data_IF_276950725909
#
_entry.id   IF_276950725909
#
_cell.length_a   1.000
_cell.length_b   1.000
_cell.length_c   1.000
_cell.angle_alpha   90.00
_cell.angle_beta   90.00
_cell.angle_gamma   90.00
#
_symmetry.space_group_name_H-M   'P 1'
#
loop_
_entity.id
_entity.type
_entity.pdbx_description
1 polymer ?
#
# COMPACT_ATOMS: atom_id res chain seq x y z
N UNK A 1 21.52 15.08 -15.74
CA UNK A 1 20.34 13.75 -14.86
C UNK A 1 18.78 14.98 -15.25
N UNK A 2 17.92 15.01 -16.11
CA UNK A 2 16.15 15.37 -16.28
C UNK A 2 16.06 15.40 -14.85
N UNK A 3 15.71 16.47 -14.05
CA UNK A 3 15.15 16.35 -12.77
C UNK A 3 13.83 15.81 -13.22
N UNK A 4 12.97 14.68 -12.58
CA UNK A 4 11.84 14.28 -12.77
C UNK A 4 10.91 15.15 -12.22
N UNK A 5 9.44 14.60 -12.17
CA UNK A 5 7.89 15.81 -11.83
C UNK A 5 8.45 15.91 -10.34
N UNK A 6 8.32 17.42 -10.06
CA UNK A 6 8.38 17.28 -8.61
C UNK A 6 7.02 17.09 -7.81
N UNK A 7 7.18 16.13 -6.61
CA UNK A 7 6.12 16.11 -5.89
C UNK A 7 5.88 16.27 -4.24
N UNK A 8 4.84 16.47 -3.32
CA UNK A 8 3.73 16.51 -3.85
C UNK A 8 3.84 17.66 -5.54
N UNK A 9 2.55 17.37 -5.84
CA UNK A 9 1.93 18.01 -7.72
C UNK A 9 1.38 20.00 -7.57
N UNK A 10 1.89 20.41 -7.28
CA UNK A 10 1.50 21.58 -7.25
C UNK A 10 0.60 22.40 -8.06
N UNK A 11 0.71 22.12 -9.59
CA UNK A 11 0.07 22.63 -10.62
C UNK A 11 -0.67 21.69 -11.38
N UNK A 12 -1.85 21.29 -11.03
CA UNK A 12 -3.10 20.26 -11.73
C UNK A 12 -3.11 19.67 -13.18
N UNK A 13 -2.49 20.95 -13.63
CA UNK A 13 -1.69 20.18 -15.18
C UNK A 13 -0.53 19.86 -15.83
N UNK A 14 0.29 20.10 -14.43
CA UNK A 14 2.11 19.01 -14.79
C UNK A 14 1.52 17.47 -14.19
N UNK A 15 0.10 16.88 -13.96
CA UNK A 15 -0.39 15.41 -13.54
C UNK A 15 -0.02 14.56 -15.48
N UNK A 16 -0.78 15.73 -16.24
CA UNK A 16 -0.33 14.94 -17.43
C UNK A 16 0.88 14.08 -17.85
N UNK A 17 2.09 14.83 -16.97
CA UNK A 17 3.34 14.11 -17.80
C UNK A 17 4.02 13.13 -16.35
N UNK A 18 3.23 13.45 -15.27
CA UNK A 18 3.37 12.31 -14.16
C UNK A 18 3.30 11.10 -14.96
N UNK A 19 4.35 10.31 -14.47
CA UNK A 19 4.24 8.74 -14.97
C UNK A 19 4.15 8.57 -16.52
N UNK A 20 4.24 9.62 -17.44
CA UNK A 20 4.41 9.32 -18.99
C UNK A 20 5.79 8.35 -19.26
N UNK A 21 5.28 7.29 -20.42
CA UNK A 21 6.60 6.80 -21.28
C UNK A 21 6.38 7.24 -22.23
N UNK A 22 7.47 7.91 -23.15
CA UNK A 22 7.90 7.60 -24.59
C UNK A 22 7.47 6.02 -25.12
N UNK A 23 7.50 6.51 -26.32
CA UNK A 23 7.32 5.33 -26.79
C UNK A 23 8.17 3.42 -27.28
N UNK A 24 9.70 4.07 -27.07
CA UNK A 24 10.75 3.35 -26.67
C UNK A 24 10.93 2.70 -25.23
N UNK A 25 10.57 3.57 -24.06
CA UNK A 25 10.50 2.78 -22.74
C UNK A 25 9.35 2.10 -22.78
N UNK A 26 7.51 2.40 -23.38
CA UNK A 26 6.55 1.63 -23.30
C UNK A 26 7.23 -0.08 -23.96
N UNK A 27 7.75 -0.36 -24.64
CA UNK A 27 8.42 -1.63 -25.77
C UNK A 27 9.79 -2.06 -25.06
N UNK A 28 10.57 -1.31 -23.97
CA UNK A 28 11.28 -1.75 -22.86
C UNK A 28 10.45 -2.05 -21.72
N UNK A 29 9.53 -1.99 -21.26
CA UNK A 29 8.81 -2.32 -20.29
C UNK A 29 7.83 -3.27 -20.54
N UNK A 30 7.53 -3.46 -21.93
CA UNK A 30 6.29 -4.50 -22.36
C UNK A 30 7.46 -5.99 -22.30
N UNK A 31 8.82 -5.94 -22.86
CA UNK A 31 9.63 -6.68 -23.13
C UNK A 31 10.43 -7.05 -21.78
N UNK A 32 10.42 -6.31 -20.89
CA UNK A 32 10.73 -6.37 -19.78
C UNK A 32 9.60 -7.43 -18.68
N UNK A 33 8.59 -6.98 -18.54
CA UNK A 33 7.04 -7.63 -18.14
C UNK A 33 7.33 -9.22 -19.04
N UNK A 34 7.07 -9.52 -20.10
CA UNK A 34 7.55 -10.88 -20.15
C UNK A 34 8.66 -11.42 -20.03
N UNK A 35 9.71 -11.01 -19.54
CA UNK A 35 10.88 -11.06 -18.93
C UNK A 35 10.41 -11.88 -17.36
N UNK A 36 9.80 -10.93 -16.63
CA UNK A 36 9.48 -11.24 -15.65
C UNK A 36 8.26 -11.88 -15.05
N UNK A 37 6.96 -12.23 -16.22
CA UNK A 37 6.43 -13.37 -16.04
C UNK A 37 7.26 -15.06 -15.92
N UNK A 38 8.38 -14.86 -16.90
CA UNK A 38 8.68 -15.96 -17.17
C UNK A 38 9.65 -16.29 -15.81
N UNK A 39 10.17 -15.48 -15.13
CA UNK A 39 10.87 -15.93 -14.01
C UNK A 39 9.99 -15.57 -12.45
N UNK A 40 8.67 -15.88 -12.68
CA UNK A 40 7.90 -16.45 -12.01
C UNK A 40 7.58 -17.94 -11.43
N UNK A 41 8.35 -18.47 -10.08
CA UNK A 41 8.51 -19.47 -9.52
C UNK A 41 7.28 -20.26 -8.89
N UNK A 42 6.76 -21.06 -9.18
CA UNK A 42 6.22 -21.73 -8.44
C UNK A 42 6.73 -22.29 -7.07
N UNK A 43 6.79 -22.31 -6.18
CA UNK A 43 7.26 -22.76 -5.05
C UNK A 43 6.37 -24.50 -4.78
N UNK A 44 7.36 -25.11 -4.73
CA UNK A 44 6.87 -26.55 -4.55
C UNK A 44 6.58 -26.90 -3.19
N UNK A 45 4.89 -27.68 -3.10
CA UNK A 45 4.70 -28.37 -1.95
C UNK A 45 3.83 -26.53 -1.16
N UNK A 46 3.78 -25.34 -1.55
CA UNK A 46 3.69 -24.24 -1.33
C UNK A 46 1.68 -24.50 -1.27
N UNK A 47 1.17 -24.57 -0.01
CA UNK A 47 -0.47 -24.46 0.11
C UNK A 47 -0.89 -23.14 1.00
N UNK A 48 -1.79 -23.00 0.60
CA UNK A 48 -2.69 -21.42 1.45
C UNK A 48 -3.65 -22.35 1.23
N UNK A 49 -4.53 -22.60 2.82
CA UNK A 49 -5.55 -23.29 3.27
C UNK A 49 -6.41 -22.71 4.00
N UNK A 50 -7.64 -22.00 4.42
CA UNK A 50 -8.57 -21.70 4.40
C UNK A 50 -8.40 -22.46 6.04
N UNK A 51 -8.49 -21.25 6.67
CA UNK A 51 -8.76 -22.03 9.05
C UNK A 51 -10.03 -22.42 9.40
N UNK A 52 -10.74 -21.94 8.38
CA UNK A 52 -12.18 -22.12 8.99
C UNK A 52 -13.39 -21.94 7.65
N UNK A 53 -14.04 -23.28 6.99
CA UNK A 53 -14.76 -23.39 6.53
C UNK A 53 -14.89 -23.25 5.06
N UNK A 54 -15.53 -23.40 3.83
CA UNK A 54 -15.09 -22.85 2.73
C UNK A 54 -15.44 -21.93 2.03
N UNK A 55 -14.30 -20.92 1.30
CA UNK A 55 -14.64 -19.66 0.98
C UNK A 55 -15.90 -19.23 0.21
N UNK A 56 -16.52 -18.55 0.58
CA UNK A 56 -17.59 -18.64 0.04
C UNK A 56 -17.71 -17.40 -1.08
N UNK A 57 -18.39 -17.85 -2.29
CA UNK A 57 -18.14 -17.11 -3.66
C UNK A 57 -18.64 -15.54 -3.36
N UNK A 58 -17.97 -15.00 -3.81
CA UNK A 58 -18.37 -13.10 -3.92
C UNK A 58 -19.11 -12.91 -4.77
N UNK A 59 -19.93 -11.80 -4.68
CA UNK A 59 -21.32 -11.37 -5.81
C UNK A 59 -20.09 -10.38 -6.49
N UNK A 60 -20.60 -10.28 -7.90
CA UNK A 60 -20.09 -9.43 -8.87
C UNK A 60 -19.32 -8.14 -8.76
N UNK A 61 -19.81 -7.34 -7.57
CA UNK A 61 -19.62 -6.23 -7.34
C UNK A 61 -19.00 -5.70 -5.88
N UNK A 62 -18.53 -7.15 -5.31
CA UNK A 62 -17.90 -7.44 -4.19
C UNK A 62 -16.46 -7.29 -3.96
N UNK A 63 -15.94 -6.30 -3.64
CA UNK A 63 -14.41 -5.90 -3.35
C UNK A 63 -13.92 -6.68 -2.13
N UNK A 64 -12.83 -7.42 -2.52
CA UNK A 64 -12.22 -8.15 -1.28
C UNK A 64 -11.00 -7.14 -1.49
N UNK A 65 -10.52 -7.22 -0.22
CA UNK A 65 -9.26 -7.07 0.28
C UNK A 65 -8.18 -8.20 0.68
N UNK A 66 -7.21 -8.10 0.51
CA UNK A 66 -5.91 -9.10 0.70
C UNK A 66 -4.85 -8.01 1.55
N UNK A 67 -4.68 -8.71 2.33
CA UNK A 67 -3.78 -8.84 3.35
C UNK A 67 -3.10 -9.81 3.67
N UNK A 68 -1.18 -9.44 4.32
CA UNK A 68 -0.41 -10.31 4.77
C UNK A 68 0.30 -9.99 5.90
N UNK A 69 0.03 -10.59 6.96
CA UNK A 69 0.34 -10.21 8.23
C UNK A 69 1.25 -11.32 8.73
N UNK A 70 1.31 -10.68 10.21
CA UNK A 70 2.00 -11.48 11.20
C UNK A 70 2.13 -10.40 12.62
N UNK A 71 1.28 -10.44 13.66
CA UNK A 71 1.49 -10.06 14.73
C UNK A 71 1.11 -8.18 14.75
N UNK A 72 -0.33 -8.22 14.24
CA UNK A 72 -0.68 -7.37 14.12
C UNK A 72 -1.76 -7.13 14.60
N UNK A 73 -1.91 -7.41 15.99
CA UNK A 73 -3.25 -7.46 17.03
C UNK A 73 -3.03 -5.93 17.75
N UNK A 74 -2.09 -5.01 17.77
CA UNK A 74 -2.01 -4.08 18.45
C UNK A 74 -2.96 -2.80 17.23
N UNK A 75 -3.05 -3.08 15.96
CA UNK A 75 -3.76 -2.47 15.01
C UNK A 75 -4.99 -2.76 14.25
N UNK A 76 -4.97 -4.44 14.64
CA UNK A 76 -5.54 -4.71 13.39
C UNK A 76 -7.48 -4.68 13.49
N UNK A 77 -7.66 -4.38 14.70
CA UNK A 77 -9.04 -4.21 14.47
C UNK A 77 -9.19 -2.72 14.01
N UNK A 78 -8.75 -1.43 14.11
CA UNK A 78 -8.66 -0.46 13.40
C UNK A 78 -8.54 -0.43 11.83
N UNK A 79 -7.93 -1.33 11.84
CA UNK A 79 -7.51 -1.30 10.30
C UNK A 79 -8.75 -2.33 9.31
N UNK A 80 -9.27 -3.30 10.11
CA UNK A 80 -10.63 -3.80 9.48
C UNK A 80 -11.53 -2.58 9.42
N UNK A 81 -11.75 -1.70 10.49
CA UNK A 81 -13.01 -0.85 10.59
C UNK A 81 -13.04 -0.22 9.41
N UNK A 82 -11.61 0.87 9.58
CA UNK A 82 -10.99 1.84 8.34
C UNK A 82 -11.48 0.91 6.55
N UNK A 83 -11.39 -0.07 6.68
CA UNK A 83 -11.57 -0.80 5.45
C UNK A 83 -13.68 -1.08 4.98
N UNK A 84 -13.81 -1.72 6.01
CA UNK A 84 -15.39 -1.78 6.39
C UNK A 84 -15.95 -0.63 6.02
N UNK A 85 -15.58 0.58 6.66
CA UNK A 85 -16.08 1.75 6.40
C UNK A 85 -15.64 2.27 5.41
N UNK A 86 -14.66 1.78 4.16
CA UNK A 86 -14.97 1.87 2.65
C UNK A 86 -15.93 0.72 1.75
N UNK A 87 -16.55 0.22 2.68
CA UNK A 87 -17.19 -0.54 2.56
C UNK A 87 -16.40 -2.58 1.42
N UNK A 88 -14.95 -2.17 1.79
CA UNK A 88 -14.92 -3.75 1.81
C UNK A 88 -15.66 -4.73 2.41
N UNK A 89 -15.86 -5.65 1.17
CA UNK A 89 -17.05 -6.75 1.67
C UNK A 89 -16.57 -8.01 2.28
N UNK A 90 -15.21 -8.20 2.02
CA UNK A 90 -14.41 -9.34 2.48
C UNK A 90 -12.90 -9.56 2.80
N UNK A 91 -12.24 -9.75 3.16
CA UNK A 91 -11.03 -9.82 3.81
C UNK A 91 -10.26 -11.23 3.77
N UNK A 92 -9.52 -11.33 2.83
CA UNK A 92 -8.71 -12.27 2.43
C UNK A 92 -7.00 -12.44 3.17
N UNK A 93 -7.14 -12.44 4.28
CA UNK A 93 -6.15 -12.49 4.89
C UNK A 93 -5.37 -13.69 5.49
N UNK A 94 -3.89 -13.68 5.45
CA UNK A 94 -2.52 -14.55 5.13
C UNK A 94 -2.34 -14.42 6.44
N UNK A 95 -2.50 -15.24 7.44
CA UNK A 95 -1.21 -14.88 8.59
C UNK A 95 -0.33 -15.95 8.56
N UNK A 96 1.02 -15.19 8.93
CA UNK A 96 2.51 -15.75 8.90
C UNK A 96 2.54 -16.08 10.45
N UNK A 97 1.97 -16.97 10.62
CA UNK A 97 2.14 -17.62 12.29
C UNK A 97 2.28 -16.69 13.04
N UNK A 98 1.08 -15.78 13.56
CA UNK A 98 0.88 -14.64 14.83
C UNK A 98 0.91 -15.75 15.68
N UNK A 99 1.61 -14.83 16.82
CA UNK A 99 1.99 -15.26 18.36
C UNK A 99 1.47 -14.42 19.93
N UNK A 100 0.82 -13.51 18.93
CA UNK A 100 -0.01 -12.38 19.99
C UNK A 100 -1.49 -12.21 19.72
N UNK A 101 -2.35 -13.35 19.17
CA UNK A 101 -3.60 -13.31 19.20
C UNK A 101 -4.24 -12.60 18.23
N UNK A 102 -3.29 -12.48 17.08
CA UNK A 102 -3.79 -11.87 15.51
C UNK A 102 -4.68 -12.88 15.05
N UNK A 103 -4.47 -14.01 15.02
CA UNK A 103 -4.90 -14.92 14.25
C UNK A 103 -6.26 -15.38 14.78
N UNK A 104 -6.87 -15.60 15.87
CA UNK A 104 -7.70 -15.71 16.79
C UNK A 104 -8.58 -14.85 16.99
N UNK A 105 -8.23 -13.36 17.03
CA UNK A 105 -8.76 -12.33 16.64
C UNK A 105 -9.62 -12.39 15.21
N UNK A 106 -8.85 -12.52 14.33
CA UNK A 106 -9.22 -12.71 12.47
C UNK A 106 -10.11 -13.55 12.23
N UNK A 107 -10.19 -15.11 12.91
CA UNK A 107 -10.81 -15.75 13.16
C UNK A 107 -12.07 -15.87 13.61
N UNK A 108 -12.34 -15.21 14.17
CA UNK A 108 -13.43 -14.94 15.15
C UNK A 108 -14.59 -13.72 13.98
N UNK A 109 -13.72 -12.97 13.24
CA UNK A 109 -14.91 -11.75 12.11
C UNK A 109 -15.41 -12.44 11.00
N UNK A 110 -16.70 -12.06 10.86
CA UNK A 110 -17.76 -13.14 9.58
C UNK A 110 -17.45 -12.39 8.40
N UNK A 111 -16.55 -11.21 8.08
CA UNK A 111 -15.99 -11.14 7.01
C UNK A 111 -14.87 -11.23 6.58
N UNK A 112 -14.04 -12.18 7.35
CA UNK A 112 -12.58 -12.66 7.27
C UNK A 112 -12.72 -13.84 6.91
N UNK A 113 -12.23 -14.43 5.75
CA UNK A 113 -11.53 -15.51 5.16
C UNK A 113 -9.99 -15.48 5.63
N UNK A 114 -9.73 -16.46 6.70
CA UNK A 114 -8.39 -16.29 7.55
C UNK A 114 -7.91 -17.76 6.69
N UNK A 115 -6.48 -17.58 6.15
CA UNK A 115 -5.75 -18.32 5.74
C UNK A 115 -4.37 -18.60 6.10
N UNK A 116 -3.50 -19.46 6.35
CA UNK A 116 -2.52 -20.22 6.64
C UNK A 116 -1.74 -21.12 5.68
N UNK A 117 -0.54 -20.96 5.34
CA UNK A 117 0.43 -21.49 4.74
C UNK A 117 1.60 -22.58 4.99
N UNK A 118 1.87 -23.35 4.46
CA UNK A 118 2.64 -24.30 4.62
C UNK A 118 4.23 -23.42 4.57
N UNK A 119 4.98 -22.48 4.24
CA UNK A 119 5.54 -21.44 4.20
C UNK A 119 5.49 -20.49 5.24
N UNK A 120 6.68 -19.48 5.12
CA UNK A 120 6.87 -17.93 5.63
C UNK A 120 7.09 -17.16 4.63
N UNK A 121 6.67 -16.01 5.25
CA UNK A 121 6.45 -15.08 4.17
C UNK A 121 7.56 -14.63 3.23
N UNK A 122 9.03 -14.74 3.56
CA UNK A 122 10.29 -15.12 2.86
C UNK A 122 10.02 -15.95 1.73
N UNK A 123 9.79 -17.17 1.71
CA UNK A 123 10.06 -18.02 0.93
C UNK A 123 8.90 -17.95 0.18
N UNK A 124 7.35 -17.52 0.36
CA UNK A 124 6.32 -17.07 -0.39
C UNK A 124 6.91 -16.06 -1.06
N UNK A 125 8.03 -15.47 -1.67
CA UNK A 125 8.28 -14.28 -2.27
C UNK A 125 7.85 -12.90 -2.33
N UNK A 126 8.22 -12.93 -0.10
CA UNK A 126 7.62 -11.87 0.11
C UNK A 126 5.62 -11.58 0.48
N UNK A 127 5.58 -12.64 -0.01
CA UNK A 127 4.05 -13.16 -0.23
C UNK A 127 3.61 -12.74 -1.08
N UNK A 128 4.20 -12.40 -2.41
CA UNK A 128 3.56 -12.46 -3.63
C UNK A 128 3.39 -13.07 -4.02
N UNK A 129 3.60 -14.70 -3.88
CA UNK A 129 2.51 -16.02 -4.28
C UNK A 129 1.60 -15.82 -3.83
N UNK A 130 1.60 -15.76 -2.04
CA UNK A 130 0.29 -15.92 -1.88
C UNK A 130 -1.06 -14.72 -2.30
N UNK A 131 -0.19 -13.75 -2.69
CA UNK A 131 -1.75 -12.49 -3.75
C UNK A 131 -2.22 -13.32 -4.60
N UNK A 132 -0.83 -14.19 -5.66
CA UNK A 132 -1.56 -14.71 -6.58
C UNK A 132 -2.25 -15.82 -6.40
N UNK A 133 -2.00 -16.62 -5.75
CA UNK A 133 -2.80 -17.29 -4.91
C UNK A 133 -4.34 -17.07 -4.52
N UNK A 134 -4.29 -16.02 -4.01
CA UNK A 134 -6.11 -15.46 -3.35
C UNK A 134 -6.53 -15.10 -4.73
N UNK A 135 -5.87 -14.40 -5.76
CA UNK A 135 -6.64 -14.19 -6.98
C UNK A 135 -6.92 -15.64 -8.17
N UNK A 136 -6.33 -16.44 -7.99
CA UNK A 136 -6.57 -17.81 -7.63
C UNK A 136 -8.10 -18.40 -7.26
N UNK A 137 -8.11 -17.81 -5.96
CA UNK A 137 -9.43 -18.60 -5.54
C UNK A 137 -10.56 -17.70 -5.37
N UNK A 138 -10.67 -16.30 -5.72
CA UNK A 138 -11.19 -15.35 -5.56
C UNK A 138 -11.86 -15.44 -7.12
N UNK A 139 -11.55 -15.45 -7.81
CA UNK A 139 -11.31 -15.42 -9.67
C UNK A 139 -10.57 -13.99 -10.05
N UNK A 140 -10.56 -14.26 -11.64
CA UNK A 140 -9.87 -13.26 -11.82
C UNK A 140 -11.08 -12.09 -12.62
N UNK A 141 -10.78 -11.25 -13.38
CA UNK A 141 -12.09 -9.81 -13.71
C UNK A 141 -12.64 -9.06 -13.01
N UNK A 142 -11.81 -9.05 -11.94
CA UNK A 142 -12.43 -8.39 -10.72
C UNK A 142 -11.17 -7.57 -10.20
N UNK A 143 -11.79 -6.29 -9.27
CA UNK A 143 -11.45 -5.08 -8.65
C UNK A 143 -10.73 -6.01 -7.14
N UNK A 144 -9.86 -5.77 -6.65
CA UNK A 144 -9.04 -6.42 -5.71
C UNK A 144 -8.19 -4.79 -4.77
N UNK A 145 -8.14 -4.94 -3.46
CA UNK A 145 -7.29 -3.53 -2.72
C UNK A 145 -6.00 -5.05 -2.01
N UNK A 146 -5.33 -4.25 -1.95
CA UNK A 146 -3.88 -5.22 -1.75
C UNK A 146 -3.13 -3.98 -0.68
N UNK A 147 -3.39 -4.18 0.47
CA UNK A 147 -2.36 -3.37 1.71
C UNK A 147 -2.11 -4.23 2.85
N UNK A 148 -0.80 -3.91 3.18
CA UNK A 148 -0.45 -4.37 4.13
C UNK A 148 -1.51 -3.71 5.46
N UNK A 149 -1.00 -4.67 7.16
CA UNK A 149 -1.63 -4.15 8.19
C UNK A 149 -1.77 -2.93 8.76
N UNK A 150 -0.39 -2.30 8.31
CA UNK A 150 -0.54 -1.08 8.52
C UNK A 150 -0.71 0.03 7.67
N UNK A 151 -1.66 0.05 6.50
CA UNK A 151 -1.90 0.91 5.51
C UNK A 151 -3.22 1.20 5.44
N UNK A 152 -3.43 2.26 5.15
CA UNK A 152 -4.97 3.01 5.65
C UNK A 152 -5.37 3.14 4.06
N UNK A 153 -6.11 2.55 3.46
CA UNK A 153 -6.68 3.31 1.97
C UNK A 153 -7.25 4.86 1.84
N UNK A 154 -6.71 5.67 1.10
CA UNK A 154 -7.62 6.96 1.00
C UNK A 154 -7.45 7.34 -0.41
N UNK A 155 -8.74 7.68 -1.18
CA UNK A 155 -8.86 7.96 -2.63
C UNK A 155 -9.60 9.66 -2.09
N UNK A 156 -9.91 10.25 -3.35
CA UNK A 156 -10.76 11.44 -3.63
C UNK A 156 -12.50 11.35 -2.72
N UNK A 157 -12.62 11.65 -1.70
CA UNK A 157 -14.05 11.47 -0.77
C UNK A 157 -13.93 10.65 -0.49
N UNK A 158 -13.00 9.87 -0.15
CA UNK A 158 -13.33 8.18 0.40
C UNK A 158 -14.07 8.65 2.10
N UNK A 159 -14.37 9.74 2.81
CA UNK A 159 -14.67 10.08 3.79
C UNK A 159 -16.01 9.56 3.64
N UNK A 160 -16.55 9.96 2.85
CA UNK A 160 -18.20 9.96 2.41
C UNK A 160 -18.91 9.12 1.08
N UNK A 161 -17.85 8.37 0.72
CA UNK A 161 -17.68 7.66 -0.96
C UNK A 161 -17.56 6.17 -0.43
N UNK A 162 -18.18 4.96 -1.11
CA UNK A 162 -17.68 3.65 -0.57
C UNK A 162 -16.35 3.63 -2.15
N UNK A 163 -15.52 2.76 -1.71
CA UNK A 163 -14.58 2.43 -2.72
C UNK A 163 -15.27 1.23 -4.19
N UNK A 164 -16.38 1.24 -4.12
CA UNK A 164 -17.06 0.86 -5.53
C UNK A 164 -16.99 1.77 -6.32
N UNK A 165 -17.50 3.24 -5.93
CA UNK A 165 -17.49 4.93 -6.18
C UNK A 165 -16.04 5.09 -7.36
N UNK A 166 -15.11 4.82 -6.31
CA UNK A 166 -13.84 4.79 -7.01
C UNK A 166 -13.11 4.25 -7.59
N UNK A 167 -13.51 2.87 -7.88
CA UNK A 167 -13.50 1.76 -8.85
C UNK A 167 -14.26 2.76 -9.79
N UNK A 168 -15.78 2.84 -9.68
CA UNK A 168 -16.42 3.30 -11.30
C UNK A 168 -15.38 4.60 -11.87
N UNK A 169 -14.84 5.43 -10.75
CA UNK A 169 -13.97 6.60 -11.61
C UNK A 169 -12.74 6.19 -12.27
N UNK A 170 -12.02 5.25 -11.53
CA UNK A 170 -11.04 4.58 -12.36
C UNK A 170 -11.45 4.25 -13.71
N UNK A 171 -12.89 2.70 -13.85
CA UNK A 171 -13.44 2.43 -14.86
C UNK A 171 -13.74 3.49 -16.52
N UNK A 172 -14.62 4.74 -15.71
CA UNK A 172 -14.28 5.72 -16.58
C UNK A 172 -13.37 6.70 -17.00
N UNK A 173 -12.25 6.48 -16.85
CA UNK A 173 -10.55 6.87 -16.99
C UNK A 173 -9.69 5.69 -18.29
N UNK A 174 -11.10 4.83 -17.84
CA UNK A 174 -9.91 3.62 -18.56
C UNK A 174 -8.54 3.08 -17.99
N UNK A 175 -8.99 3.44 -16.52
CA UNK A 175 -7.32 2.93 -15.89
C UNK A 175 -7.69 1.54 -14.92
N UNK A 176 -6.76 0.71 -14.75
CA UNK A 176 -7.09 -0.52 -14.18
C UNK A 176 -6.23 -0.70 -12.77
N UNK A 177 -5.71 0.21 -12.80
CA UNK A 177 -5.12 0.62 -10.99
C UNK A 177 -4.86 1.40 -10.53
N UNK A 178 -4.76 2.06 -9.58
CA UNK A 178 -4.55 3.01 -8.60
C UNK A 178 -2.73 3.24 -8.14
N UNK A 179 -2.20 4.20 -8.78
CA UNK A 179 -0.97 4.37 -8.01
C UNK A 179 -1.29 5.03 -6.64
N UNK A 180 -0.75 4.19 -5.49
CA UNK A 180 -0.76 5.21 -4.16
C UNK A 180 0.67 5.32 -3.42
N UNK A 181 0.89 6.68 -3.39
CA UNK A 181 2.05 6.63 -2.51
C UNK A 181 1.73 6.54 -0.88
N UNK A 182 2.99 6.22 -0.24
CA UNK A 182 2.79 5.94 1.33
C UNK A 182 3.16 6.98 2.28
N UNK A 183 2.16 7.89 2.67
CA UNK A 183 2.50 8.70 3.88
C UNK A 183 2.56 8.16 4.65
N UNK A 184 3.94 8.09 5.59
CA UNK A 184 4.52 8.04 6.83
C UNK A 184 3.91 8.78 7.94
N UNK A 185 2.83 8.21 8.64
CA UNK A 185 2.48 8.68 9.37
C UNK A 185 3.48 8.72 11.28
N UNK A 186 2.98 10.28 12.06
CA UNK A 186 4.32 9.93 12.99
C UNK A 186 3.57 11.07 13.76
N UNK A 187 4.10 11.05 15.34
CA UNK A 187 3.25 12.11 16.15
C UNK A 187 3.70 13.75 16.30
N UNK A 188 3.66 14.56 16.53
CA UNK A 188 3.89 15.93 16.62
C UNK A 188 5.08 16.19 17.89
N UNK A 189 4.90 15.17 19.05
CA UNK A 189 6.05 14.79 19.34
C UNK A 189 6.95 13.99 19.32
N UNK A 190 7.37 13.31 20.64
CA UNK A 190 8.47 12.00 20.45
C UNK A 190 7.39 11.01 20.01
N UNK A 191 8.40 9.79 19.94
CA UNK A 191 8.01 8.56 19.02
C UNK A 191 7.10 7.93 20.36
N UNK A 192 7.90 8.19 21.57
CA UNK A 192 7.44 7.00 22.68
C UNK A 192 5.97 7.68 23.10
N UNK A 193 5.49 9.51 22.61
CA UNK A 193 4.60 9.14 23.14
C UNK A 193 2.82 8.81 22.49
N UNK A 194 3.36 8.20 21.28
CA UNK A 194 2.47 7.90 20.34
C UNK A 194 2.05 6.55 20.46
N UNK A 195 1.61 6.16 21.85
CA UNK A 195 1.21 4.70 22.10
C UNK A 195 -0.14 4.45 21.48
N UNK A 196 -0.58 3.67 20.21
CA UNK A 196 -1.53 3.18 19.78
C UNK A 196 -2.24 2.15 20.30
N UNK A 197 -3.63 2.37 20.78
CA UNK A 197 -4.71 1.38 21.38
C UNK A 197 -5.38 1.27 20.78
N UNK A 198 -6.01 -0.06 20.18
CA UNK A 198 -6.94 0.10 19.48
C UNK A 198 -8.42 -0.06 20.42
N UNK A 199 -8.38 -0.38 21.70
CA UNK A 199 -9.41 -0.10 22.74
C UNK A 199 -9.50 1.39 23.31
N UNK A 200 -8.31 2.38 22.74
CA UNK A 200 -8.69 3.67 23.35
C UNK A 200 -8.63 4.93 22.08
N UNK A 201 -8.35 4.01 21.21
CA UNK A 201 -8.32 4.98 19.88
C UNK A 201 -8.59 4.07 18.14
N UNK A 202 -9.73 4.86 17.43
CA UNK A 202 -10.30 4.55 16.49
C UNK A 202 -9.75 4.85 15.12
N UNK A 203 -8.32 5.28 14.74
CA UNK A 203 -7.48 5.52 13.93
C UNK A 203 -5.75 5.75 14.56
N UNK A 204 -5.27 5.35 13.81
CA UNK A 204 -3.48 6.28 14.03
C UNK A 204 -3.44 7.24 13.69
N UNK A 205 -4.30 8.24 13.06
CA UNK A 205 -4.66 9.55 13.01
C UNK A 205 -4.30 10.06 14.61
N UNK A 206 -4.83 9.67 15.41
CA UNK A 206 -5.23 9.89 16.40
C UNK A 206 -4.49 10.01 17.42
N UNK A 207 -3.07 9.19 17.57
CA UNK A 207 -1.44 9.37 17.81
C UNK A 207 -0.47 9.91 17.64
N UNK A 208 -0.56 9.42 15.69
CA UNK A 208 0.47 10.08 15.02
C UNK A 208 -0.67 10.74 13.74
N UNK A 209 -0.88 12.07 13.35
CA UNK A 209 -1.63 12.42 12.95
C UNK A 209 -0.67 13.13 11.73
N UNK A 210 0.73 13.54 12.04
CA UNK A 210 1.58 14.00 10.80
C UNK A 210 2.07 13.24 9.75
N UNK A 211 2.14 14.00 8.46
CA UNK A 211 2.96 13.39 7.44
C UNK A 211 3.80 14.44 6.57
N UNK A 212 5.16 13.85 6.30
CA UNK A 212 6.05 14.98 5.71
C UNK A 212 5.34 15.78 4.37
N UNK A 213 5.25 16.67 4.43
CA UNK A 213 4.93 17.81 3.44
C UNK A 213 5.66 17.82 1.94
N UNK A 214 6.86 17.68 1.77
CA UNK A 214 8.08 18.10 1.04
C UNK A 214 8.92 16.77 1.03
N UNK A 215 10.21 16.79 -0.14
CA UNK A 215 11.10 16.07 0.18
C UNK A 215 10.61 14.62 -0.57
N UNK A 216 9.82 14.62 -0.82
CA UNK A 216 9.98 13.56 -2.12
C UNK A 216 10.28 13.64 -3.68
N UNK A 217 10.94 12.47 -4.39
CA UNK A 217 11.39 12.20 -5.44
C UNK A 217 10.65 11.24 -6.51
N UNK A 218 10.29 11.87 -7.51
CA UNK A 218 9.51 10.70 -8.75
C UNK A 218 11.00 10.79 -9.92
N UNK A 219 10.63 9.45 -10.27
CA UNK A 219 11.28 8.86 -11.24
C UNK A 219 10.71 7.84 -11.61
N UNK A 220 10.72 7.30 -13.22
CA UNK A 220 10.29 6.33 -14.18
C UNK A 220 11.63 5.24 -13.33
N UNK A 221 11.27 4.23 -12.51
CA UNK A 221 12.13 2.94 -12.32
C UNK A 221 11.75 1.77 -13.51
N UNK A 222 12.57 0.18 -13.46
CA UNK A 222 12.12 -0.22 -13.77
C UNK A 222 10.85 -1.28 -13.83
N UNK A 223 10.13 -1.02 -12.61
CA UNK A 223 8.80 -1.57 -12.73
C UNK A 223 7.74 -0.30 -12.45
N UNK A 224 7.99 1.25 -12.24
CA UNK A 224 6.68 1.88 -11.84
C UNK A 224 7.45 3.34 -11.82
N UNK A 225 6.24 4.25 -12.04
CA UNK A 225 6.47 5.64 -11.33
C UNK A 225 6.89 4.97 -10.29
N UNK A 226 8.03 5.81 -9.76
CA UNK A 226 8.52 5.47 -8.42
C UNK A 226 8.32 6.52 -7.74
N UNK A 227 7.73 6.77 -6.29
CA UNK A 227 7.90 7.72 -5.31
C UNK A 227 8.52 7.44 -4.28
N UNK A 228 9.43 8.10 -3.78
CA UNK A 228 10.88 8.02 -2.45
C UNK A 228 10.64 9.40 -1.85
N UNK A 229 11.35 9.11 -0.42
CA UNK A 229 11.49 10.23 0.06
C UNK A 229 11.09 10.19 1.66
N UNK A 230 10.46 11.18 2.57
CA UNK A 230 9.60 11.00 3.40
C UNK A 230 10.33 11.27 4.61
N UNK A 231 10.15 10.88 5.66
CA UNK A 231 10.82 10.47 7.15
C UNK A 231 11.90 9.67 7.18
N UNK A 232 12.00 9.01 6.38
CA UNK A 232 12.96 7.44 6.11
C UNK A 232 13.90 8.25 5.32
N UNK A 233 13.92 9.17 4.38
CA UNK A 233 14.92 10.24 3.23
C UNK A 233 15.22 10.91 4.51
N UNK A 234 14.51 11.68 4.99
CA UNK A 234 15.15 13.31 6.01
C UNK A 234 15.92 12.70 6.89
N UNK A 235 16.08 11.55 7.62
CA UNK A 235 16.01 11.47 9.16
C UNK A 235 17.20 10.18 8.75
N UNK A 236 17.48 9.45 8.11
CA UNK A 236 18.23 8.12 7.91
C UNK A 236 18.46 7.99 6.63
N UNK A 237 18.80 8.74 5.76
CA UNK A 237 19.02 8.70 4.60
C UNK A 237 18.84 7.38 3.83
N UNK A 238 17.46 6.76 3.54
CA UNK A 238 17.60 5.53 3.23
C UNK A 238 15.89 6.03 1.99
N UNK A 239 16.29 6.10 0.86
CA UNK A 239 14.92 6.42 -0.52
C UNK A 239 14.64 4.84 -0.18
N UNK A 240 13.38 4.89 0.52
CA UNK A 240 12.56 3.54 -0.03
C UNK A 240 11.42 3.86 -0.78
N UNK A 241 10.77 2.66 -1.95
CA UNK A 241 9.91 2.95 -2.40
C UNK A 241 8.85 3.14 -1.50
N UNK A 242 7.97 4.23 -1.89
CA UNK A 242 6.87 4.63 -1.14
C UNK A 242 5.47 5.29 -1.65
N UNK A 243 5.54 3.67 -2.58
CA UNK A 243 4.66 3.83 -3.36
C UNK A 243 3.89 2.24 -3.57
N UNK A 244 2.93 2.21 -3.73
CA UNK A 244 2.01 0.76 -4.20
C UNK A 244 1.13 1.04 -5.17
N UNK A 245 0.21 -0.21 -5.42
CA UNK A 245 -0.59 -0.05 -6.14
C UNK A 245 -2.09 -0.89 -5.61
N UNK A 246 -2.75 0.02 -4.15
CA UNK A 246 -3.47 -0.97 -3.88
C UNK A 246 -4.75 -1.41 -4.16
N UNK A 247 -5.35 -0.19 -5.15
CA UNK A 247 -6.81 -1.14 -5.50
C UNK A 247 -6.32 -1.13 -7.06
N UNK A 248 -6.58 -2.61 -7.80
CA UNK A 248 -6.49 -3.19 -9.12
C UNK A 248 -7.18 -3.99 -9.84
N UNK A 249 -7.39 -3.96 -10.78
CA UNK A 249 -8.30 -4.87 -11.13
C UNK A 249 -7.33 -6.03 -12.01
N UNK A 250 -7.57 -7.02 -11.44
CA UNK A 250 -7.12 -8.41 -11.67
C UNK A 250 -7.67 -9.03 -12.75
N UNK A 251 -6.53 -9.02 -14.07
CA UNK A 251 -7.88 -10.05 -15.03
C UNK A 251 -6.38 -11.04 -15.71
N UNK A 252 -6.65 -11.62 -16.49
CA UNK A 252 -5.48 -12.90 -17.17
C UNK A 252 -3.95 -12.09 -16.75
N UNK A 253 -3.63 -10.56 -17.14
CA UNK A 253 -2.49 -10.78 -16.98
C UNK A 253 -1.78 -10.80 -16.16
N UNK A 254 -2.34 -10.51 -14.85
CA UNK A 254 -2.43 -9.58 -13.65
C UNK A 254 -1.38 -10.74 -12.75
N UNK A 255 -0.18 -10.31 -12.45
CA UNK A 255 0.80 -11.29 -11.66
C UNK A 255 1.26 -10.70 -10.74
N UNK A 256 1.81 -10.70 -9.62
CA UNK A 256 2.82 -10.68 -8.02
C UNK A 256 4.08 -11.26 -8.36
N UNK A 257 3.76 -12.29 -8.48
CA UNK A 257 4.80 -13.05 -8.45
C UNK A 257 6.19 -13.35 -9.58
N UNK A 258 7.23 -12.86 -9.62
CA UNK A 258 8.36 -12.44 -10.37
C UNK A 258 8.72 -11.35 -10.75
N UNK A 259 7.70 -10.60 -9.77
CA UNK A 259 7.70 -9.04 -10.22
C UNK A 259 8.24 -8.14 -8.46
N UNK A 260 7.25 -7.26 -8.16
CA UNK A 260 6.77 -6.70 -6.65
C UNK A 260 5.49 -6.03 -6.92
N UNK A 261 5.50 -6.11 -5.35
CA UNK A 261 4.07 -5.52 -4.46
C UNK A 261 4.07 -4.16 -5.45
N UNK A 262 5.20 -3.18 -5.49
CA UNK A 262 5.27 -2.01 -5.90
C UNK A 262 5.27 -2.07 -7.33
N UNK A 263 5.27 -2.68 -8.25
CA UNK A 263 4.83 -2.65 -9.47
C UNK A 263 4.44 -4.86 -10.04
N UNK A 264 3.33 -4.50 -10.26
CA UNK A 264 2.49 -5.98 -10.19
C UNK A 264 2.64 -5.93 -11.91
N UNK A 265 2.47 -7.06 -12.32
CA UNK A 265 2.63 -7.41 -13.84
C UNK A 265 1.15 -7.11 -14.61
N UNK A 266 1.14 -7.23 -15.89
CA UNK A 266 2.60 -6.12 -16.54
C UNK A 266 2.33 -4.57 -16.39
N UNK A 267 3.93 -5.05 -16.24
CA UNK A 267 4.42 -3.56 -16.00
C UNK A 267 4.00 -2.01 -16.98
N UNK A 268 3.75 -2.11 -17.45
CA UNK A 268 3.61 -1.11 -18.71
C UNK A 268 2.08 -0.61 -18.12
N UNK A 269 1.50 -0.63 -17.29
CA UNK A 269 0.33 -0.06 -16.24
C UNK A 269 0.79 0.65 -14.76
N UNK A 270 1.66 0.36 -14.65
CA UNK A 270 2.64 0.88 -13.88
C UNK A 270 3.10 2.24 -13.46
N UNK A 271 2.76 3.10 -14.28
CA UNK A 271 3.57 4.43 -14.64
C UNK A 271 2.19 5.16 -15.00
N UNK A 272 1.97 5.42 -14.09
CA UNK A 272 0.56 6.56 -13.70
C UNK A 272 1.13 7.38 -13.07
N UNK A 273 -0.05 8.53 -12.96
CA UNK A 273 -0.61 9.24 -11.76
C UNK A 273 -0.97 8.76 -10.11
N UNK A 274 -0.29 9.72 -9.40
CA UNK A 274 -0.99 9.26 -7.98
C UNK A 274 -2.30 9.44 -7.50
N UNK A 275 -3.34 8.10 -7.85
CA UNK A 275 -4.68 8.67 -8.13
C UNK A 275 -5.73 7.88 -6.17
N UNK A 276 -4.81 7.80 -6.05
CA UNK A 276 -5.13 7.75 -4.24
C UNK A 276 -3.63 7.48 -3.04
N UNK A 277 -3.91 7.54 -2.03
CA UNK A 277 -3.15 7.53 -0.88
C UNK A 277 -3.28 6.21 -0.31
N UNK A 278 -1.55 5.84 0.80
CA UNK A 278 -1.82 4.86 1.76
C UNK A 278 -1.11 5.42 2.94
N UNK A 279 -1.87 6.17 3.94
CA UNK A 279 -1.40 6.50 5.25
C UNK A 279 -1.24 5.02 5.88
N UNK A 280 0.46 5.80 5.90
CA UNK A 280 1.31 4.37 6.28
C UNK A 280 2.07 4.40 8.14
N UNK A 281 0.95 3.71 8.96
CA UNK A 281 1.60 4.14 10.54
C UNK A 281 2.00 3.10 10.77
N UNK A 282 3.59 3.90 10.05
CA UNK A 282 5.53 3.03 10.77
C UNK A 282 5.93 3.53 11.90
N UNK A 283 5.48 5.01 12.29
CA UNK A 283 6.28 5.97 13.18
C UNK A 283 5.16 6.13 14.44
N UNK A 284 5.37 5.07 15.64
CA UNK A 284 4.75 4.97 16.58
C UNK A 284 5.79 4.46 17.86
N UNK A 285 5.01 4.56 19.06
CA UNK A 285 5.90 4.14 20.48
C UNK A 285 6.37 2.27 20.12
N UNK A 286 5.38 1.70 19.42
CA UNK A 286 5.32 0.23 19.15
C UNK A 286 6.70 0.07 18.24
N UNK A 287 7.03 1.09 17.37
CA UNK A 287 8.04 1.23 16.17
C UNK A 287 8.87 0.76 16.86
N UNK A 288 9.56 1.17 17.63
CA UNK A 288 11.29 1.09 18.02
C UNK A 288 11.11 -0.89 18.68
N UNK A 289 10.16 -1.27 19.13
CA UNK A 289 10.31 -2.96 19.46
C UNK A 289 10.23 -3.58 18.18
N UNK A 290 9.38 -2.97 17.79
CA UNK A 290 8.78 -3.73 15.95
C UNK A 290 9.72 -3.41 14.91
N UNK A 291 10.98 -2.63 14.79
CA UNK A 291 11.76 -2.40 13.52
C UNK A 291 12.94 -3.61 14.49
N UNK A 292 13.24 -3.03 15.33
CA UNK A 292 14.56 -3.81 16.26
C UNK A 292 14.28 -5.51 15.91
N UNK A 293 13.03 -5.87 16.21
CA UNK A 293 12.64 -7.46 15.61
C UNK A 293 12.45 -7.82 14.59
N UNK A 294 12.30 -7.02 13.58
CA UNK A 294 12.40 -7.18 11.89
C UNK A 294 14.04 -7.58 11.65
N UNK A 295 14.53 -6.07 12.17
CA UNK A 295 16.36 -5.97 11.74
C UNK A 295 16.84 -7.42 12.18
N UNK A 296 16.27 -8.21 13.37
CA UNK A 296 16.86 -9.34 13.69
C UNK A 296 16.50 -10.70 12.69
N UNK A 297 14.74 -10.57 12.76
CA UNK A 297 14.71 -11.83 12.06
C UNK A 297 15.19 -11.82 10.48
N UNK A 298 15.56 -10.82 9.94
CA UNK A 298 15.78 -10.51 8.72
C UNK A 298 15.16 -11.22 7.54
N UNK A 299 13.55 -11.10 7.65
CA UNK A 299 12.32 -11.31 6.84
C UNK A 299 11.84 -10.50 5.93
N UNK A 300 12.22 -9.34 5.57
CA UNK A 300 11.51 -8.60 4.91
C UNK A 300 12.87 -7.83 3.84
N UNK A 301 11.86 -7.38 2.97
CA UNK A 301 12.86 -6.74 1.73
C UNK A 301 14.58 -6.74 2.21
N UNK A 302 15.34 -7.22 1.04
CA UNK A 302 16.57 -7.02 1.52
C UNK A 302 17.24 -8.13 2.49
N UNK A 303 16.90 -8.58 2.90
CA UNK A 303 17.60 -9.12 4.46
C UNK A 303 16.96 -8.05 5.79
N UNK A 304 15.62 -7.48 5.46
CA UNK A 304 15.72 -6.33 6.72
C UNK A 304 16.38 -5.36 6.32
N UNK A 305 17.29 -5.04 5.65
CA UNK A 305 18.27 -3.76 5.64
C UNK A 305 18.17 -2.37 6.04
N UNK A 306 16.78 -2.25 5.58
CA UNK A 306 16.01 -1.23 5.59
C UNK A 306 16.12 -0.54 7.37
N UNK A 307 15.49 -1.69 8.12
CA UNK A 307 15.51 -1.75 9.32
C UNK A 307 16.60 -1.61 10.59
N UNK A 308 17.66 -2.79 9.98
CA UNK A 308 18.79 -2.90 10.16
C UNK A 308 19.76 -1.39 10.15
N UNK A 309 19.34 -0.21 9.13
CA UNK A 309 19.98 0.68 8.92
C UNK A 309 19.09 1.58 10.05
N UNK A 310 17.75 1.50 9.66
CA UNK A 310 17.44 2.60 10.78
C UNK A 310 17.60 2.40 12.96
N UNK A 311 17.70 0.78 13.36
CA UNK A 311 18.24 0.14 14.53
C UNK A 311 19.40 0.57 14.99
N UNK A 312 20.42 1.05 13.78
CA UNK A 312 21.55 1.02 13.95
C UNK A 312 21.87 2.68 14.17
N UNK A 313 21.21 3.33 13.53
CA UNK A 313 21.20 5.07 14.22
C UNK A 313 20.75 5.24 15.75
N UNK A 314 21.72 6.19 16.40
CA UNK A 314 21.59 6.05 17.67
C UNK A 314 20.20 7.26 18.03
N UNK A 315 20.20 7.82 16.57
CA UNK A 315 19.08 8.71 16.46
C UNK A 315 17.35 8.62 16.64
N UNK A 316 17.15 6.80 16.70
CA UNK A 316 16.20 6.13 16.42
C UNK A 316 15.86 5.42 17.89
N UNK A 317 15.63 6.40 18.71
CA UNK A 317 15.05 5.95 20.29
C UNK A 317 13.55 6.71 20.43
N UNK A 318 12.85 6.18 21.83
CA UNK A 318 11.88 6.91 22.06
C UNK A 318 11.53 8.29 21.84
N UNK A 319 12.76 9.38 21.90
CA UNK A 319 12.68 10.94 22.19
C UNK A 319 13.15 11.30 20.83
N UNK A 320 13.14 10.70 20.18
CA UNK A 320 12.88 10.89 18.78
C UNK A 320 11.75 11.69 18.27
N UNK A 321 11.53 12.67 17.30
CA UNK A 321 10.70 14.28 17.11
C UNK A 321 10.63 13.61 15.58
N UNK A 322 9.87 13.33 14.64
CA UNK A 322 9.89 13.27 13.32
C UNK A 322 9.29 14.55 12.78
N UNK A 323 8.55 15.67 13.49
CA UNK A 323 7.81 16.77 13.20
C UNK A 323 9.25 17.75 12.79
N UNK A 324 8.64 18.69 11.68
CA UNK A 324 9.75 19.63 11.37
C UNK A 324 9.00 20.59 10.59
N UNK A 325 9.13 21.87 10.50
CA UNK A 325 8.43 22.77 9.77
C UNK A 325 7.81 22.84 9.11
N UNK A 326 8.26 21.73 7.36
CA UNK A 326 7.10 21.25 6.70
C UNK A 326 6.16 19.94 6.92
N UNK A 327 6.41 19.66 8.06
CA UNK A 327 5.54 18.78 8.49
C UNK A 327 3.60 19.01 8.57
N UNK A 328 2.89 18.29 7.88
CA UNK A 328 1.29 18.68 7.71
C UNK A 328 0.43 17.54 8.69
N UNK A 329 -0.68 18.09 9.41
CA UNK A 329 -1.94 17.59 9.94
C UNK A 329 -2.62 16.92 8.90
N UNK A 330 -2.71 15.62 9.02
CA UNK A 330 -3.55 15.13 8.09
C UNK A 330 -5.04 15.70 8.15
N UNK A 331 -5.85 16.41 6.98
CA UNK A 331 -6.93 16.75 6.94
C UNK A 331 -8.15 16.12 6.47
N UNK A 332 -7.73 15.41 5.64
CA UNK A 332 -8.82 14.46 4.80
C UNK A 332 -8.47 14.36 3.24
N UNK A 333 -9.10 14.04 2.45
CA UNK A 333 -8.80 13.57 0.99
C UNK A 333 -8.59 14.74 0.28
N UNK A 334 -9.80 15.56 0.54
CA UNK A 334 -9.82 17.51 -0.25
C UNK A 334 -8.47 17.75 0.20
N UNK A 335 -7.56 17.92 0.74
CA UNK A 335 -6.54 18.48 1.31
C UNK A 335 -5.28 17.96 0.79
N UNK A 336 -5.41 16.54 0.84
CA UNK A 336 -4.37 15.77 0.09
C UNK A 336 -4.26 16.42 -2.02
N UNK A 337 -5.73 16.58 -1.81
CA UNK A 337 -5.90 16.69 -3.17
C UNK A 337 -5.31 18.03 -3.47
N UNK A 338 -5.67 18.95 -2.92
CA UNK A 338 -5.63 20.66 -2.77
C UNK A 338 -3.66 20.55 -2.62
N UNK A 339 -2.96 19.91 -1.99
CA UNK A 339 -1.75 19.67 -1.55
C UNK A 339 -0.95 18.92 -3.07
N UNK A 340 -2.05 18.38 -3.92
CA UNK A 340 -0.73 17.58 -4.91
C UNK A 340 -0.80 16.53 -4.28
N UNK A 341 -0.76 15.84 -3.27
CA UNK A 341 -0.61 14.32 -2.93
C UNK A 341 -1.03 13.02 -3.69
N UNK A 342 -2.13 13.84 -3.98
CA UNK A 342 -3.23 12.70 -5.28
C UNK A 342 -3.78 13.30 -5.98
N UNK A 343 -4.07 12.92 -7.35
CA UNK A 343 -4.86 13.32 -8.19
C UNK A 343 -6.89 12.93 -7.90
N UNK A 344 -7.18 14.00 -8.18
CA UNK A 344 -9.14 13.70 -8.32
C UNK A 344 -9.10 13.42 -9.81
N UNK A 345 -9.31 11.94 -10.17
CA UNK A 345 -9.71 11.55 -11.67
C UNK A 345 -10.98 11.68 -12.18
N UNK A 346 -11.52 12.31 -11.36
CA UNK A 346 -12.96 12.80 -11.45
C UNK A 346 -12.76 14.05 -11.84
N UNK A 347 -11.63 14.97 -12.03
CA UNK A 347 -11.74 15.99 -12.74
C UNK A 347 -11.35 16.16 -14.25
N UNK A 348 -11.04 14.94 -14.37
CA UNK A 348 -10.33 15.11 -15.47
C UNK A 348 -11.59 14.69 -16.84
N UNK A 349 -12.94 14.12 -16.15
CA UNK A 349 -14.58 14.41 -17.26
C UNK A 349 -15.36 15.50 -17.11
N UNK A 350 -15.13 16.26 -15.81
CA UNK A 350 -15.74 17.82 -16.10
C UNK A 350 -15.55 18.83 -16.76
N UNK A 351 -14.01 18.68 -17.71
CA UNK A 351 -13.85 19.64 -18.69
C UNK A 351 -14.10 19.34 -20.06
N UNK A 352 -14.75 17.95 -19.80
CA UNK A 352 -15.63 17.08 -21.57
C UNK A 352 -16.80 17.64 -21.59
N UNK A 353 -17.48 17.83 -20.74
CA UNK A 353 -19.06 18.32 -20.86
C UNK A 353 -19.42 19.35 -21.07
N UNK A 354 -18.26 20.63 -21.36
CA UNK A 354 -19.06 22.03 -21.65
C UNK A 354 -18.44 22.46 -23.07
N UNK A 355 -18.31 21.54 -24.18
CA UNK A 355 -18.55 21.46 -25.49
C UNK A 355 -18.91 20.32 -26.28
N UNK A 356 -20.63 20.64 -26.20
CA UNK A 356 -21.54 19.85 -27.36
C UNK A 356 -22.55 21.26 -27.75
#
# INVERSE_FOLDING_TARGET
>A
MTRGPTYPVRDPADWRDFGRMGVVQSWATALRSLRYRRRARDVPGMTLTPTAGDVRPLGPREIVLVCVLRNAMASVAAFLDHHRALGIARFAMVDDRSDDGTDTFLAAQPDVDLFTSSHRYRSAGGGQIWRDRLIDVYGRDRWYVFVDADEYLVYPGFETRPIGAFVGDLERAGLRRALAPMLDLYPEGRLADADFDAGRHGSPLDVSPLIDGNGYTVFADKFSTSIRGGPRSRLFDHPNRLQKFPVLFADAQTQFSGASIHGPLPLGRNFAPADAVLLHFKFSAGSLSEFRAFAEAGGHFGGSMFYKEITRSERFNGDLSLAYEGSLRFAGSADLVDRGFLRDVRADFSGRAGGL
#
